data_IF_655441509133
#
_entry.id   IF_655441509133
#
_cell.length_a   1.000
_cell.length_b   1.000
_cell.length_c   1.000
_cell.angle_alpha   90.00
_cell.angle_beta   90.00
_cell.angle_gamma   90.00
#
_symmetry.space_group_name_H-M   'P 1'
#
loop_
_entity.id
_entity.type
_entity.pdbx_description
1 polymer ?
#
# COMPACT_ATOMS: atom_id res chain seq x y z
N UNK A 1 -19.87 -18.57 -26.07
CA UNK A 1 -19.34 -20.03 -26.05
C UNK A 1 -18.29 -20.58 -24.62
N UNK A 2 -18.40 -19.62 -23.84
CA UNK A 2 -18.02 -19.94 -23.04
C UNK A 2 -18.17 -20.18 -21.17
N UNK A 3 -19.47 -19.68 -21.21
CA UNK A 3 -20.47 -19.64 -19.81
C UNK A 3 -21.03 -20.64 -19.61
N UNK A 4 -20.63 -21.67 -19.98
CA UNK A 4 -20.70 -23.40 -19.36
C UNK A 4 -19.44 -24.15 -19.61
N UNK A 5 -18.86 -23.54 -19.50
CA UNK A 5 -17.48 -24.43 -19.04
C UNK A 5 -17.43 -24.46 -17.66
N UNK A 6 -16.96 -25.31 -17.50
CA UNK A 6 -16.28 -25.74 -16.15
C UNK A 6 -15.77 -25.30 -15.43
N UNK A 7 -14.66 -24.78 -15.86
CA UNK A 7 -13.92 -23.32 -15.48
C UNK A 7 -14.04 -22.35 -15.43
N UNK A 8 -15.68 -21.85 -16.01
CA UNK A 8 -16.06 -20.26 -15.97
C UNK A 8 -17.40 -21.03 -14.64
N UNK A 9 -17.93 -21.98 -14.43
CA UNK A 9 -18.08 -22.08 -13.30
C UNK A 9 -17.31 -22.20 -12.40
N UNK A 10 -16.52 -22.92 -11.92
CA UNK A 10 -15.36 -22.50 -10.84
C UNK A 10 -15.13 -21.44 -10.52
N UNK A 11 -14.72 -20.32 -11.63
CA UNK A 11 -14.23 -19.38 -11.47
C UNK A 11 -15.18 -18.21 -11.07
N UNK A 12 -16.04 -18.86 -11.33
CA UNK A 12 -17.87 -17.75 -10.94
C UNK A 12 -17.84 -18.43 -9.29
N UNK A 13 -17.85 -19.42 -8.92
CA UNK A 13 -17.58 -19.75 -7.60
C UNK A 13 -16.40 -19.37 -6.98
N UNK A 14 -15.72 -19.75 -7.16
CA UNK A 14 -14.19 -18.88 -6.87
C UNK A 14 -14.28 -17.44 -6.37
N UNK A 15 -14.95 -17.02 -7.01
CA UNK A 15 -15.23 -15.15 -7.34
C UNK A 15 -16.43 -15.26 -6.10
N UNK A 16 -18.28 -16.33 -5.90
CA UNK A 16 -18.42 -16.12 -4.69
C UNK A 16 -18.11 -16.21 -3.48
N UNK A 17 -16.95 -17.69 -3.35
CA UNK A 17 -16.15 -17.72 -2.17
C UNK A 17 -15.04 -16.81 -1.88
N UNK A 18 -14.77 -15.92 -2.97
CA UNK A 18 -13.93 -14.79 -2.42
C UNK A 18 -13.79 -13.75 -3.30
N UNK A 19 -14.95 -12.48 -2.88
CA UNK A 19 -15.68 -11.78 -3.60
C UNK A 19 -14.56 -10.44 -3.45
N UNK A 20 -13.79 -10.61 -4.55
CA UNK A 20 -12.87 -9.26 -4.48
C UNK A 20 -11.45 -9.77 -3.39
N UNK A 21 -10.85 -9.92 -4.12
CA UNK A 21 -9.16 -10.80 -3.82
C UNK A 21 -8.42 -9.48 -3.78
N UNK A 22 -7.70 -9.01 -2.65
CA UNK A 22 -6.55 -8.09 -2.23
C UNK A 22 -5.54 -9.11 -2.30
N UNK A 23 -4.30 -8.78 -3.31
CA UNK A 23 -2.85 -9.42 -3.20
C UNK A 23 -2.37 -8.96 -2.09
N UNK A 24 -2.34 -9.16 -1.51
CA UNK A 24 -0.43 -9.43 -0.63
C UNK A 24 0.70 -9.86 -0.98
N UNK A 25 2.00 -9.20 -0.92
CA UNK A 25 3.40 -9.64 -1.67
C UNK A 25 4.26 -9.57 -0.66
N UNK A 26 4.93 -10.39 0.12
CA UNK A 26 6.50 -10.47 1.00
C UNK A 26 7.35 -9.96 0.15
N UNK A 27 8.32 -9.39 0.01
CA UNK A 27 9.54 -9.68 -0.66
C UNK A 27 10.38 -10.43 0.66
N UNK A 28 11.58 -11.37 0.18
CA UNK A 28 12.36 -11.75 0.89
C UNK A 28 13.39 -11.58 0.37
N UNK A 29 15.03 -11.33 0.72
CA UNK A 29 15.83 -11.96 0.42
C UNK A 29 16.63 -12.08 1.09
N UNK A 30 18.07 -13.05 1.08
CA UNK A 30 19.10 -12.79 1.69
C UNK A 30 20.03 -12.02 2.42
N UNK A 31 20.36 -11.74 3.27
CA UNK A 31 21.23 -11.26 4.06
C UNK A 31 22.49 -10.72 3.25
N UNK A 32 22.89 -11.84 3.08
CA UNK A 32 24.26 -12.43 1.90
C UNK A 32 23.89 -12.01 0.85
N UNK A 33 24.60 -10.99 -0.25
CA UNK A 33 24.66 -11.21 -1.74
C UNK A 33 25.31 -12.56 -2.32
N UNK A 34 24.41 -12.92 -3.41
CA UNK A 34 24.67 -13.93 -3.92
C UNK A 34 26.63 -13.51 -5.11
N UNK A 35 27.75 -14.14 -5.19
CA UNK A 35 28.41 -13.98 -5.95
C UNK A 35 28.45 -14.58 -7.05
N UNK A 36 28.85 -13.48 -8.67
CA UNK A 36 28.93 -14.37 -9.70
C UNK A 36 29.67 -15.74 -9.50
N UNK A 37 29.53 -16.88 -10.75
CA UNK A 37 30.09 -17.70 -10.76
C UNK A 37 31.23 -17.56 -11.19
N UNK A 38 32.35 -18.46 -10.78
CA UNK A 38 33.69 -18.16 -11.16
C UNK A 38 33.69 -18.63 -12.66
N UNK A 39 34.71 -17.50 -13.86
CA UNK A 39 34.52 -18.25 -14.78
C UNK A 39 36.52 -18.74 -15.43
N UNK A 40 37.18 -18.15 -14.56
CA UNK A 40 38.92 -18.84 -15.20
C UNK A 40 39.31 -19.28 -13.75
N UNK A 41 38.94 -18.45 -12.99
CA UNK A 41 39.93 -18.81 -11.63
C UNK A 41 39.14 -19.88 -10.62
N UNK A 42 39.69 -20.76 -10.07
CA UNK A 42 39.07 -22.46 -9.19
C UNK A 42 39.50 -21.86 -8.18
N UNK A 43 38.53 -22.70 -7.20
CA UNK A 43 38.39 -23.10 -5.86
C UNK A 43 40.03 -23.70 -5.53
N UNK A 44 40.74 -23.37 -4.35
CA UNK A 44 41.69 -24.36 -4.07
C UNK A 44 41.17 -26.14 -4.11
N UNK A 45 41.85 -27.24 -4.94
CA UNK A 45 41.84 -28.26 -5.09
C UNK A 45 41.62 -29.30 -3.52
N UNK A 46 42.08 -28.71 -2.72
CA UNK A 46 42.20 -28.81 -1.31
C UNK A 46 40.95 -28.31 -0.77
N UNK A 47 40.04 -27.95 -1.38
CA UNK A 47 38.48 -27.22 -0.20
C UNK A 47 37.57 -29.19 -0.80
N UNK A 48 37.68 -29.57 -2.08
CA UNK A 48 37.50 -30.92 -2.66
C UNK A 48 37.23 -31.87 -1.45
N UNK A 49 38.45 -31.71 -0.91
CA UNK A 49 39.10 -33.16 -0.06
C UNK A 49 38.35 -32.95 1.51
N UNK A 50 37.78 -32.18 1.53
CA UNK A 50 37.55 -31.74 3.37
C UNK A 50 36.30 -32.71 3.15
N UNK A 51 36.32 -33.47 4.06
CA UNK A 51 35.37 -34.54 4.22
C UNK A 51 34.24 -33.98 5.43
N UNK A 52 34.98 -32.51 6.21
CA UNK A 52 33.90 -32.15 7.51
C UNK A 52 33.24 -30.92 6.55
N UNK A 53 32.08 -31.19 6.45
CA UNK A 53 31.01 -29.46 5.73
C UNK A 53 31.36 -28.42 6.44
N UNK A 54 31.31 -28.34 7.71
CA UNK A 54 31.45 -27.32 8.51
C UNK A 54 32.91 -26.47 8.31
N UNK A 55 34.00 -27.29 7.94
CA UNK A 55 35.70 -26.65 7.87
C UNK A 55 34.82 -26.24 6.24
N UNK A 56 34.50 -27.38 5.56
CA UNK A 56 34.62 -26.79 4.01
C UNK A 56 33.59 -25.67 3.49
N UNK A 57 32.88 -25.83 4.31
CA UNK A 57 32.16 -24.43 4.28
C UNK A 57 32.85 -22.85 4.54
N UNK A 58 33.36 -22.98 5.88
CA UNK A 58 34.22 -21.87 6.54
C UNK A 58 35.17 -21.92 4.97
N UNK A 59 36.24 -22.22 4.72
CA UNK A 59 37.02 -22.14 3.50
C UNK A 59 36.54 -21.33 2.56
N UNK A 60 35.44 -22.19 1.81
CA UNK A 60 34.40 -21.71 0.78
C UNK A 60 34.23 -19.92 1.08
N UNK A 61 33.68 -19.99 2.34
CA UNK A 61 33.47 -18.18 2.48
C UNK A 61 35.10 -17.15 2.32
N UNK A 62 36.14 -18.01 2.83
CA UNK A 62 37.43 -17.25 2.80
C UNK A 62 37.42 -17.13 1.06
N UNK A 63 37.45 -18.38 0.36
CA UNK A 63 37.94 -18.33 -0.47
C UNK A 63 37.04 -16.88 -1.50
N UNK A 64 35.56 -17.36 -1.15
CA UNK A 64 34.74 -16.41 -1.79
C UNK A 64 35.09 -14.61 -1.61
N UNK A 65 35.57 -14.53 -0.31
CA UNK A 65 35.92 -13.13 -0.11
C UNK A 65 37.08 -12.90 -0.78
N UNK A 66 37.76 -13.77 -1.03
CA UNK A 66 39.41 -13.71 -1.58
C UNK A 66 39.68 -12.98 -3.72
N UNK A 67 38.14 -13.96 -3.97
CA UNK A 67 38.93 -14.24 -5.41
C UNK A 67 37.27 -13.59 -6.04
N UNK A 68 36.43 -12.92 -5.09
CA UNK A 68 35.22 -12.11 -5.36
C UNK A 68 33.88 -13.14 -6.42
N UNK A 69 34.74 -14.39 -6.15
CA UNK A 69 33.09 -15.30 -7.35
C UNK A 69 32.77 -16.41 -6.06
N UNK A 70 31.93 -17.64 -7.18
CA UNK A 70 31.78 -18.65 -6.42
C UNK A 70 31.78 -20.05 -7.46
N UNK A 71 32.49 -20.94 -6.70
CA UNK A 71 31.96 -22.28 -7.09
C UNK A 71 31.37 -23.51 -6.72
N UNK A 72 30.27 -23.62 -7.55
CA UNK A 72 28.88 -24.49 -7.07
C UNK A 72 29.41 -26.06 -7.14
N UNK A 73 30.51 -26.60 -7.62
CA UNK A 73 31.05 -27.81 -7.56
C UNK A 73 31.68 -27.92 -6.29
N UNK A 74 32.39 -26.60 -5.88
CA UNK A 74 33.44 -27.12 -4.38
C UNK A 74 32.73 -26.82 -3.41
N UNK A 75 31.59 -25.83 -3.48
CA UNK A 75 31.14 -25.24 -2.54
C UNK A 75 29.53 -25.50 -2.14
N UNK A 76 28.97 -25.97 -3.45
CA UNK A 76 27.29 -26.14 -3.09
C UNK A 76 26.91 -24.98 -3.98
N UNK A 77 25.23 -25.17 -4.25
CA UNK A 77 24.28 -24.27 -4.72
C UNK A 77 24.40 -22.95 -3.50
N UNK A 78 24.68 -21.74 -4.27
CA UNK A 78 24.46 -20.23 -3.24
C UNK A 78 22.92 -19.95 -3.14
N UNK A 79 22.85 -19.07 -2.31
CA UNK A 79 20.95 -18.66 -2.37
C UNK A 79 20.37 -18.85 -1.37
N UNK A 80 19.89 -17.99 -0.29
CA UNK A 80 19.20 -18.55 0.63
C UNK A 80 17.90 -19.33 1.26
N UNK A 81 17.53 -19.42 -0.38
CA UNK A 81 16.24 -20.86 -0.23
C UNK A 81 16.76 -22.05 -0.80
N UNK A 82 18.05 -21.91 -0.56
CA UNK A 82 19.06 -23.31 -0.36
C UNK A 82 18.88 -24.06 1.10
N UNK A 83 18.64 -22.98 2.02
CA UNK A 83 18.39 -23.55 3.53
C UNK A 83 17.04 -23.93 4.02
N UNK A 84 17.16 -24.51 4.86
CA UNK A 84 15.75 -25.74 5.16
C UNK A 84 15.31 -24.90 6.36
N UNK A 85 16.40 -24.15 7.14
CA UNK A 85 15.83 -23.39 8.33
C UNK A 85 14.72 -22.63 7.97
N UNK A 86 15.35 -21.22 6.80
CA UNK A 86 14.69 -20.42 6.09
C UNK A 86 13.02 -21.44 5.57
N UNK A 87 12.97 -22.16 4.55
CA UNK A 87 12.07 -22.73 4.30
C UNK A 87 11.37 -23.20 5.28
N UNK A 88 11.68 -23.78 6.42
CA UNK A 88 10.74 -23.96 7.57
C UNK A 88 9.86 -22.52 8.32
N UNK A 89 10.80 -21.85 8.10
CA UNK A 89 10.23 -20.64 9.45
C UNK A 89 8.71 -20.16 7.93
N UNK A 90 9.24 -19.80 6.60
CA UNK A 90 8.56 -19.68 5.69
C UNK A 90 7.23 -20.83 5.39
N UNK A 91 7.37 -22.19 6.48
CA UNK A 91 6.10 -22.42 6.35
C UNK A 91 4.98 -22.91 7.54
N UNK A 92 6.13 -22.10 8.64
CA UNK A 92 5.33 -21.78 9.91
C UNK A 92 4.81 -20.34 9.65
N UNK A 93 4.97 -19.25 8.82
CA UNK A 93 4.43 -18.14 8.31
C UNK A 93 3.45 -18.47 7.38
N UNK A 94 3.10 -19.36 6.59
CA UNK A 94 2.01 -20.02 5.46
C UNK A 94 1.19 -20.38 6.24
N UNK A 95 1.09 -21.18 7.17
CA UNK A 95 0.44 -21.68 8.30
C UNK A 95 -0.56 -20.95 8.93
N UNK A 96 0.65 -19.86 9.61
CA UNK A 96 -0.10 -18.52 10.49
C UNK A 96 -0.87 -17.86 9.40
N UNK A 97 -0.78 -17.19 8.35
CA UNK A 97 -1.24 -17.23 7.82
C UNK A 97 -3.07 -17.16 7.12
N UNK A 98 -2.74 -19.05 6.88
CA UNK A 98 -3.66 -19.97 6.48
C UNK A 98 -4.99 -19.51 7.82
N UNK A 99 -4.35 -19.51 9.25
CA UNK A 99 -5.09 -19.92 9.92
C UNK A 99 -6.00 -18.74 10.58
N UNK A 100 -5.29 -17.66 9.63
CA UNK A 100 -5.85 -15.55 9.90
C UNK A 100 -7.36 -16.08 9.32
N UNK A 101 -8.45 -15.45 9.59
CA UNK A 101 -9.58 -15.63 9.56
C UNK A 101 -10.39 -15.01 8.33
N UNK A 102 -8.77 -13.82 7.81
CA UNK A 102 -9.12 -13.13 6.63
C UNK A 102 -8.23 -13.49 5.61
N UNK A 103 -7.32 -14.33 5.84
CA UNK A 103 -6.55 -14.71 5.05
C UNK A 103 -6.80 -15.87 4.32
N UNK A 104 -7.46 -16.46 2.88
CA UNK A 104 -8.01 -16.81 2.40
C UNK A 104 -6.70 -18.15 1.38
N UNK A 105 -5.92 -17.81 1.13
CA UNK A 105 -4.58 -18.26 0.17
C UNK A 105 -3.51 -17.50 0.76
N UNK A 106 -2.60 -18.45 0.22
CA UNK A 106 -1.24 -18.28 0.41
C UNK A 106 -0.52 -19.07 -0.43
N UNK A 107 0.94 -18.83 -0.77
CA UNK A 107 1.72 -19.24 -1.33
C UNK A 107 3.20 -19.23 -1.46
N UNK A 108 4.20 -19.99 -1.45
CA UNK A 108 5.59 -19.55 -1.41
C UNK A 108 6.89 -20.57 -1.71
N UNK A 109 7.33 -20.41 -2.56
CA UNK A 109 8.46 -21.40 -2.60
C UNK A 109 8.59 -22.48 -1.78
N UNK A 110 8.17 -22.72 -0.44
CA UNK A 110 8.35 -23.44 0.22
C UNK A 110 7.52 -24.50 0.36
N UNK A 111 6.11 -24.34 -0.44
CA UNK A 111 5.29 -25.00 -0.79
C UNK A 111 5.64 -26.13 -1.84
N UNK A 112 6.31 -25.52 -3.01
CA UNK A 112 6.96 -26.46 -3.86
C UNK A 112 8.32 -27.76 -3.37
N UNK A 113 8.81 -26.87 -2.12
CA UNK A 113 9.68 -27.80 -1.70
C UNK A 113 8.98 -29.29 -0.75
N UNK A 114 7.51 -28.30 -0.26
CA UNK A 114 7.12 -29.62 0.63
C UNK A 114 6.45 -30.23 -0.12
N UNK A 115 5.71 -29.89 -1.49
CA UNK A 115 5.26 -31.32 -2.43
C UNK A 115 6.22 -32.38 -2.59
N UNK A 116 7.40 -31.69 -3.06
CA UNK A 116 8.41 -32.42 -4.08
C UNK A 116 9.02 -33.17 -2.73
N UNK A 117 8.69 -32.91 -1.33
CA UNK A 117 9.22 -33.79 -0.06
C UNK A 117 7.88 -35.24 -0.58
N UNK A 118 6.84 -34.55 -0.24
CA UNK A 118 5.91 -35.45 -0.13
C UNK A 118 5.82 -36.55 -1.51
N UNK A 119 6.11 -36.20 -2.55
CA UNK A 119 5.85 -36.81 -3.94
C UNK A 119 7.33 -38.36 -3.59
N UNK A 120 8.50 -37.49 -3.13
CA UNK A 120 9.99 -38.55 -3.07
C UNK A 120 10.11 -39.73 -1.76
N UNK A 121 8.81 -39.04 -0.71
CA UNK A 121 8.80 -39.93 -0.14
C UNK A 121 7.99 -41.05 0.27
N UNK A 122 6.90 -40.79 -0.82
CA UNK A 122 6.21 -41.90 -1.52
C UNK A 122 6.88 -43.18 -2.11
N UNK A 123 6.67 -44.27 -1.92
CA UNK A 123 7.42 -45.66 -2.48
C UNK A 123 6.66 -45.85 -4.04
N UNK A 124 7.34 -45.98 -4.77
CA UNK A 124 6.56 -46.52 -6.09
C UNK A 124 5.14 -47.58 -5.49
N UNK A 125 4.38 -47.19 -6.06
CA UNK A 125 2.99 -47.57 -6.19
C UNK A 125 2.11 -47.33 -4.92
N UNK A 126 2.69 -46.66 -4.01
CA UNK A 126 1.65 -46.03 -2.80
C UNK A 126 1.53 -44.46 -3.21
N UNK A 127 0.63 -44.35 -1.90
CA UNK A 127 -0.09 -42.79 -2.66
C UNK A 127 0.89 -41.76 -1.39
N UNK A 128 0.83 -40.92 -1.98
CA UNK A 128 1.58 -39.80 -1.27
C UNK A 128 0.56 -39.35 -0.01
N UNK A 129 1.53 -39.01 1.07
CA UNK A 129 0.39 -39.14 2.45
C UNK A 129 0.55 -37.25 2.63
N UNK A 130 -0.19 -36.86 3.30
CA UNK A 130 -0.29 -35.45 4.14
C UNK A 130 0.63 -35.18 4.65
N UNK A 131 0.77 -35.85 5.92
CA UNK A 131 2.14 -36.28 6.85
C UNK A 131 3.31 -35.81 6.63
N UNK A 132 3.37 -36.61 5.22
CA UNK A 132 4.99 -36.11 4.38
C UNK A 132 5.13 -34.58 3.65
N UNK A 133 3.88 -34.00 3.85
CA UNK A 133 3.76 -32.29 3.19
C UNK A 133 4.13 -31.38 4.33
N UNK A 134 5.46 -31.83 4.40
CA UNK A 134 6.89 -30.62 5.61
C UNK A 134 7.78 -30.23 4.67
N UNK A 135 8.50 -28.97 5.56
CA UNK A 135 10.12 -28.89 5.07
C UNK A 135 11.19 -29.99 5.66
N UNK A 136 11.71 -30.36 5.33
CA UNK A 136 12.66 -31.51 5.53
C UNK A 136 13.76 -30.93 6.56
N UNK A 137 13.44 -30.74 7.54
CA UNK A 137 14.21 -30.36 8.66
C UNK A 137 14.76 -31.33 9.61
N UNK A 138 16.38 -30.92 10.29
CA UNK A 138 16.45 -31.55 11.02
C UNK A 138 15.41 -32.45 12.02
N UNK A 139 14.35 -31.32 12.78
CA UNK A 139 13.95 -31.56 13.55
C UNK A 139 12.55 -33.03 12.99
N UNK A 140 11.89 -32.70 11.21
CA UNK A 140 11.17 -33.16 10.51
C UNK A 140 11.93 -34.84 10.42
N UNK A 141 13.36 -34.83 10.20
CA UNK A 141 13.80 -36.51 10.15
C UNK A 141 14.05 -36.91 11.17
N UNK A 142 14.31 -36.49 12.17
CA UNK A 142 14.26 -37.40 13.36
C UNK A 142 12.97 -37.45 14.28
N UNK A 143 11.86 -37.04 14.11
CA UNK A 143 10.66 -37.02 14.23
C UNK A 143 10.12 -38.75 13.63
N UNK A 144 10.75 -39.20 12.28
CA UNK A 144 10.64 -40.24 11.65
C UNK A 144 11.74 -41.19 11.92
N UNK A 145 12.78 -40.78 11.87
CA UNK A 145 13.74 -41.83 12.39
C UNK A 145 14.71 -41.01 13.37
N UNK A 146 15.12 -41.37 14.45
CA UNK A 146 15.94 -40.92 15.16
C UNK A 146 16.92 -41.11 14.63
N UNK A 147 17.64 -41.72 14.37
CA UNK A 147 19.08 -42.19 13.95
C UNK A 147 19.85 -41.67 12.60
N UNK A 148 18.37 -40.92 11.91
CA UNK A 148 18.31 -39.94 10.54
C UNK A 148 19.77 -39.07 10.69
N UNK A 149 20.83 -39.43 9.79
CA UNK A 149 21.87 -38.34 9.99
C UNK A 149 22.15 -37.62 8.75
N UNK A 150 20.78 -37.52 7.75
CA UNK A 150 21.03 -36.83 6.35
C UNK A 150 20.72 -35.30 7.00
N UNK A 151 21.16 -34.21 5.73
CA UNK A 151 21.61 -32.92 5.80
C UNK A 151 20.26 -32.49 5.13
N UNK A 152 19.66 -31.71 6.43
CA UNK A 152 18.77 -30.74 5.39
C UNK A 152 18.57 -29.81 4.55
N UNK A 153 20.53 -29.68 4.60
CA UNK A 153 20.54 -28.36 3.66
C UNK A 153 20.98 -28.76 2.33
N UNK A 154 21.24 -30.47 2.28
CA UNK A 154 21.65 -31.38 0.88
C UNK A 154 20.47 -31.66 0.19
N UNK A 155 19.04 -32.15 1.17
CA UNK A 155 17.94 -32.64 0.83
C UNK A 155 16.95 -31.62 -0.22
N UNK A 156 17.35 -30.31 0.36
CA UNK A 156 17.00 -29.44 -0.06
C UNK A 156 17.26 -28.83 -1.62
N UNK A 157 18.92 -29.17 -1.74
CA UNK A 157 19.80 -28.66 -2.69
C UNK A 157 19.26 -29.40 -4.00
N UNK A 158 18.77 -31.18 -3.11
CA UNK A 158 18.75 -31.83 -4.77
C UNK A 158 17.18 -31.15 -4.94
N UNK A 159 16.10 -31.28 -3.94
CA UNK A 159 14.93 -30.36 -4.46
C UNK A 159 14.86 -29.67 -5.39
N UNK A 160 15.94 -28.87 -5.26
CA UNK A 160 15.73 -27.27 -5.69
C UNK A 160 16.68 -27.68 -7.37
N UNK A 161 17.85 -28.80 -7.46
CA UNK A 161 18.22 -29.13 -8.71
C UNK A 161 17.31 -29.65 -9.78
N UNK A 162 16.33 -30.93 -8.81
CA UNK A 162 15.46 -31.50 -9.51
C UNK A 162 14.58 -30.61 -10.21
N UNK A 163 13.92 -29.52 -9.51
CA UNK A 163 13.26 -28.58 -9.85
C UNK A 163 13.48 -27.83 -10.93
N UNK A 164 14.97 -27.63 -11.00
CA UNK A 164 15.56 -26.77 -12.06
C UNK A 164 15.46 -27.54 -13.28
N UNK A 165 15.48 -28.55 -13.21
CA UNK A 165 15.84 -29.64 -14.52
C UNK A 165 14.92 -29.83 -15.14
N UNK A 166 13.40 -29.92 -14.67
CA UNK A 166 11.93 -30.19 -14.48
C UNK A 166 11.22 -29.15 -14.73
N UNK A 167 11.79 -28.01 -14.75
CA UNK A 167 10.77 -26.39 -15.04
C UNK A 167 11.49 -26.10 -16.21
N UNK A 168 11.04 -24.75 -16.86
CA UNK A 168 11.06 -23.75 -17.84
C UNK A 168 11.56 -22.64 -17.33
N UNK A 169 12.44 -22.12 -17.97
CA UNK A 169 12.97 -20.49 -18.04
C UNK A 169 11.18 -20.08 -17.88
N UNK A 170 11.91 -19.15 -16.42
CA UNK A 170 10.34 -18.36 -16.01
C UNK A 170 8.98 -19.23 -15.28
N UNK A 171 9.15 -20.68 -15.36
CA UNK A 171 8.16 -20.81 -14.51
C UNK A 171 8.27 -20.70 -12.77
N UNK A 172 9.42 -20.41 -12.06
CA UNK A 172 9.53 -20.46 -10.74
C UNK A 172 9.84 -18.96 -10.20
N UNK A 173 9.70 -18.22 -11.52
CA UNK A 173 10.22 -16.75 -11.68
C UNK A 173 9.47 -15.94 -10.34
N UNK A 174 8.31 -16.51 -10.67
CA UNK A 174 7.05 -15.97 -9.88
C UNK A 174 6.83 -15.86 -8.60
N UNK A 175 7.68 -16.95 -7.76
CA UNK A 175 8.13 -17.07 -6.66
C UNK A 175 9.42 -16.95 -5.97
N UNK A 176 10.70 -17.50 -6.58
CA UNK A 176 12.05 -17.39 -6.29
C UNK A 176 12.73 -16.62 -7.39
N UNK A 177 13.73 -15.92 -7.38
CA UNK A 177 14.59 -15.66 -7.97
C UNK A 177 15.47 -16.83 -8.56
N UNK A 178 16.17 -16.94 -9.69
CA UNK A 178 17.24 -17.78 -10.35
C UNK A 178 18.28 -17.92 -9.67
N UNK A 179 18.90 -16.98 -9.01
CA UNK A 179 19.59 -17.01 -7.89
C UNK A 179 19.52 -17.61 -6.40
N UNK A 180 18.41 -17.90 -6.58
CA UNK A 180 17.87 -18.58 -5.23
C UNK A 180 17.71 -17.80 -4.08
N UNK A 181 18.34 -16.47 -4.32
CA UNK A 181 18.39 -15.87 -2.97
C UNK A 181 17.40 -14.90 -2.71
N UNK A 182 16.13 -14.56 -3.64
CA UNK A 182 15.28 -13.50 -3.75
C UNK A 182 13.68 -14.07 -4.27
N UNK A 183 13.42 -13.96 -2.96
CA UNK A 183 11.62 -14.97 -2.51
C UNK A 183 10.42 -13.71 -2.33
N UNK A 184 9.42 -14.49 -2.50
CA UNK A 184 8.14 -13.74 -2.27
C UNK A 184 7.17 -14.88 -1.89
N UNK A 185 6.36 -14.46 -0.62
CA UNK A 185 5.26 -14.87 -0.45
C UNK A 185 4.03 -14.21 -0.07
N UNK A 186 2.84 -14.80 -1.03
CA UNK A 186 1.59 -14.16 -1.95
C UNK A 186 0.70 -14.47 -0.86
N UNK A 187 0.18 -14.06 -0.40
CA UNK A 187 -1.24 -14.14 0.11
C UNK A 187 -2.65 -13.28 -0.32
N UNK A 188 -3.76 -13.97 -0.06
CA UNK A 188 -4.96 -13.29 -0.39
C UNK A 188 -5.76 -12.98 0.30
N UNK A 189 -6.16 -11.69 0.38
CA UNK A 189 -7.08 -11.69 1.51
C UNK A 189 -8.43 -11.39 1.05
N UNK A 190 -9.70 -12.22 1.65
CA UNK A 190 -10.79 -12.91 1.31
C UNK A 190 -11.83 -11.56 2.30
N UNK A 191 -11.31 -10.04 2.52
CA UNK A 191 -12.15 -9.01 3.21
C UNK A 191 -12.14 -7.70 2.34
N UNK A 192 -13.05 -6.78 1.90
CA UNK A 192 -13.24 -5.99 1.34
C UNK A 192 -13.52 -4.62 2.13
N UNK A 193 -13.05 -5.09 3.79
CA UNK A 193 -13.41 -4.19 4.70
C UNK A 193 -12.43 -3.23 5.27
N UNK A 194 -12.35 -1.97 5.17
CA UNK A 194 -10.95 -1.29 5.40
C UNK A 194 -10.35 -1.47 6.53
N UNK A 195 -11.15 -1.51 7.50
CA UNK A 195 -10.55 -1.84 9.15
C UNK A 195 -10.05 -3.34 9.20
N UNK A 196 -10.68 -3.94 8.72
CA UNK A 196 -10.12 -5.47 8.73
C UNK A 196 -9.14 -5.70 7.47
N UNK A 197 -9.12 -5.37 6.57
CA UNK A 197 -7.64 -5.34 5.83
C UNK A 197 -6.42 -4.64 6.04
N UNK A 198 -6.98 -3.11 6.92
CA UNK A 198 -5.86 -2.63 7.72
C UNK A 198 -4.93 -3.19 8.98
N UNK A 199 -6.24 -3.98 9.59
CA UNK A 199 -5.50 -5.15 10.78
C UNK A 199 -4.64 -6.12 10.02
N UNK A 200 -5.27 -7.16 9.17
CA UNK A 200 -4.41 -8.23 8.69
C UNK A 200 -2.95 -7.53 8.41
N UNK A 201 -3.09 -6.74 7.70
CA UNK A 201 -1.77 -5.94 6.97
C UNK A 201 -0.60 -5.68 8.68
N UNK A 202 -1.47 -5.40 9.57
CA UNK A 202 -0.59 -5.05 10.60
C UNK A 202 -0.35 -6.58 11.65
N UNK A 203 -1.14 -7.31 11.51
CA UNK A 203 -1.12 -9.05 12.10
C UNK A 203 0.34 -9.05 11.47
N UNK A 204 0.22 -9.47 9.89
CA UNK A 204 1.87 -9.61 9.21
C UNK A 204 2.41 -9.33 9.72
N UNK A 205 3.00 -7.87 9.35
CA UNK A 205 4.07 -7.04 9.89
C UNK A 205 4.65 -7.17 11.21
N UNK A 206 3.32 -7.67 12.19
CA UNK A 206 3.51 -8.01 14.04
C UNK A 206 4.04 -9.41 13.61
N UNK A 207 3.66 -10.29 12.82
CA UNK A 207 4.23 -11.56 12.90
C UNK A 207 5.73 -11.16 12.32
N UNK A 208 6.05 -10.45 11.21
CA UNK A 208 7.15 -10.87 10.76
C UNK A 208 8.30 -9.85 11.90
N UNK A 209 7.35 -9.23 13.04
CA UNK A 209 8.64 -8.50 14.03
C UNK A 209 8.91 -9.64 14.77
N UNK A 210 8.01 -10.31 15.27
CA UNK A 210 7.76 -11.04 16.44
C UNK A 210 9.07 -12.56 16.20
N UNK A 211 9.25 -12.87 14.73
CA UNK A 211 9.85 -14.22 14.32
C UNK A 211 10.99 -13.75 13.63
N UNK A 212 11.37 -12.48 13.36
CA UNK A 212 12.65 -12.16 12.48
C UNK A 212 13.84 -12.21 13.33
N UNK A 213 14.00 -13.11 14.31
CA UNK A 213 15.17 -13.41 14.91
C UNK A 213 15.02 -15.04 14.63
N UNK A 214 13.86 -15.72 14.43
CA UNK A 214 14.23 -16.82 14.16
C UNK A 214 15.13 -17.47 13.35
N UNK A 215 15.49 -19.28 13.39
CA UNK A 215 16.91 -19.68 12.65
C UNK A 215 16.98 -19.46 11.56
N UNK A 216 15.83 -19.34 10.67
CA UNK A 216 15.69 -18.99 9.26
C UNK A 216 15.56 -17.86 9.49
N UNK A 217 14.59 -16.76 9.83
CA UNK A 217 14.46 -15.43 9.61
C UNK A 217 15.21 -14.53 10.14
N UNK A 218 15.84 -15.02 10.57
CA UNK A 218 17.46 -14.17 10.76
C UNK A 218 18.35 -14.12 9.64
N UNK A 219 18.66 -14.63 9.03
CA UNK A 219 19.13 -14.61 7.60
C UNK A 219 18.56 -13.79 6.39
N UNK A 220 17.51 -13.67 6.47
CA UNK A 220 17.03 -12.53 5.36
C UNK A 220 16.34 -11.63 5.76
N UNK A 221 16.28 -10.44 4.77
CA UNK A 221 15.27 -9.17 5.13
C UNK A 221 14.28 -9.27 4.63
N UNK A 222 12.79 -8.49 5.18
CA UNK A 222 11.69 -9.07 4.67
C UNK A 222 11.32 -7.79 4.85
N UNK A 223 10.14 -7.55 3.27
CA UNK A 223 9.10 -6.14 3.11
C UNK A 223 10.18 -5.02 2.50
N UNK A 224 9.13 -4.26 1.65
CA UNK A 224 10.12 -3.30 1.04
C UNK A 224 10.18 -1.87 2.46
N UNK A 225 11.63 -1.11 2.14
CA UNK A 225 11.20 -0.17 3.17
C UNK A 225 10.31 1.00 2.92
N UNK A 226 9.27 1.04 4.13
CA UNK A 226 8.42 2.02 4.21
C UNK A 226 9.16 3.05 4.71
N UNK A 227 9.84 4.40 4.12
CA UNK A 227 10.81 5.52 4.56
C UNK A 227 9.79 6.41 5.32
N UNK A 228 9.59 7.45 6.21
CA UNK A 228 9.36 8.20 6.54
C UNK A 228 8.73 9.48 5.56
N UNK A 229 7.94 9.90 5.53
CA UNK A 229 7.39 11.05 4.92
C UNK A 229 8.49 12.11 4.41
N UNK A 230 9.08 12.32 5.27
CA UNK A 230 10.72 12.97 4.59
C UNK A 230 11.33 12.81 4.25
N UNK A 231 11.64 11.57 3.59
CA UNK A 231 12.61 10.74 2.54
C UNK A 231 11.70 10.98 1.22
N UNK A 232 11.81 12.20 0.53
CA UNK A 232 11.45 12.49 -1.04
C UNK A 232 12.21 11.74 -2.12
N UNK A 233 13.32 10.71 -1.21
CA UNK A 233 14.23 10.16 -2.29
C UNK A 233 13.65 9.46 -3.17
N UNK A 234 11.91 8.33 -3.05
CA UNK A 234 11.63 7.65 -3.40
C UNK A 234 11.80 6.59 -3.26
N UNK A 235 11.21 5.65 -3.56
CA UNK A 235 11.22 3.88 -3.17
C UNK A 235 12.21 3.51 -3.75
N UNK A 236 13.16 3.11 -3.58
CA UNK A 236 14.46 2.41 -3.92
C UNK A 236 14.43 0.94 -3.96
N UNK A 237 13.10 -0.14 -4.29
CA UNK A 237 12.97 -1.26 -3.93
C UNK A 237 14.38 -1.93 -3.01
N UNK A 238 14.48 -0.81 -2.11
CA UNK A 238 15.04 -1.27 -0.68
C UNK A 238 14.53 -2.53 -0.01
N UNK A 239 14.96 -3.94 0.55
CA UNK A 239 14.25 -4.28 1.69
C UNK A 239 14.40 -3.67 3.14
N UNK A 240 13.94 -3.67 3.99
CA UNK A 240 13.62 -2.99 5.17
C UNK A 240 15.16 -4.15 5.97
N UNK A 241 15.92 -3.47 6.29
CA UNK A 241 17.10 -4.33 6.62
C UNK A 241 17.62 -3.32 8.53
N UNK A 242 17.42 -4.53 9.36
CA UNK A 242 17.78 -4.35 10.70
C UNK A 242 19.16 -3.72 10.95
N UNK A 243 19.22 -2.06 11.59
CA UNK A 243 20.08 -1.16 11.87
C UNK A 243 19.44 0.04 12.39
N UNK A 244 20.42 1.44 12.54
CA UNK A 244 20.29 2.43 13.23
C UNK A 244 18.93 3.06 12.29
N UNK A 245 18.62 2.45 11.21
CA UNK A 245 17.95 2.76 10.45
C UNK A 245 16.14 2.28 9.88
N UNK A 246 16.27 1.39 10.86
CA UNK A 246 15.40 -0.11 10.66
C UNK A 246 14.13 0.60 11.12
N UNK A 247 13.38 0.24 9.58
CA UNK A 247 12.21 0.87 9.81
C UNK A 247 11.43 -0.55 9.62
N UNK A 248 9.91 -0.73 10.28
CA UNK A 248 8.91 -1.61 10.08
C UNK A 248 8.70 -2.38 8.36
N UNK A 249 8.90 -3.52 8.58
CA UNK A 249 9.02 -3.94 7.04
C UNK A 249 7.48 -4.11 6.39
N UNK A 250 7.54 -3.31 5.25
CA UNK A 250 5.93 -2.97 4.56
C UNK A 250 5.97 -4.48 4.02
N UNK A 251 4.18 -4.53 3.48
CA UNK A 251 3.96 -5.50 3.00
C UNK A 251 4.18 -4.90 1.12
N UNK A 252 4.05 -5.29 0.45
CA UNK A 252 3.88 -5.11 -1.20
C UNK A 252 2.32 -5.70 -1.60
N UNK A 253 2.14 -5.62 -2.97
CA UNK A 253 1.25 -5.89 -3.97
C UNK A 253 -0.11 -4.85 -2.96
N UNK A 254 -1.42 -5.36 -4.05
CA UNK A 254 -2.55 -4.21 -4.31
C UNK A 254 -2.94 -3.55 -2.35
N UNK A 255 -2.51 -4.80 -1.26
CA UNK A 255 -3.30 -4.00 -0.34
C UNK A 255 -1.74 -3.22 0.32
N UNK A 256 -0.50 -3.62 -0.18
CA UNK A 256 0.58 -2.87 0.51
C UNK A 256 0.34 -1.39 0.06
N UNK A 257 0.20 -1.05 -1.54
CA UNK A 257 -0.07 0.20 -1.96
C UNK A 257 -1.11 0.91 -1.51
N UNK A 258 -2.42 0.31 -0.84
CA UNK A 258 -3.29 0.86 -0.15
C UNK A 258 -2.86 1.35 0.81
N UNK A 259 -2.33 0.27 1.71
CA UNK A 259 -2.09 0.95 2.75
C UNK A 259 -0.80 1.88 3.31
N UNK A 260 0.18 2.02 1.54
CA UNK A 260 1.01 3.02 1.97
C UNK A 260 0.34 4.42 1.36
N UNK A 261 -0.81 4.35 0.71
CA UNK A 261 -1.28 5.50 0.83
C UNK A 261 -2.17 6.22 1.44
N UNK A 262 -2.59 5.04 2.59
CA UNK A 262 -3.33 5.25 3.71
C UNK A 262 -3.08 5.77 4.56
N UNK A 263 -0.87 5.52 5.02
CA UNK A 263 -0.43 5.96 6.19
C UNK A 263 0.26 7.64 5.61
N UNK A 264 0.23 7.75 4.31
CA UNK A 264 0.14 9.26 3.95
C UNK A 264 -0.96 10.00 4.10
N UNK A 265 -2.09 9.13 3.56
CA UNK A 265 -3.55 9.82 3.91
C UNK A 265 -3.73 10.50 5.42
N UNK A 266 -3.70 9.51 6.40
CA UNK A 266 -3.73 9.69 7.52
C UNK A 266 -2.77 10.56 8.64
N UNK A 267 -1.34 10.90 7.73
CA UNK A 267 -0.38 11.82 8.11
C UNK A 267 -0.74 13.01 7.76
N UNK A 268 -1.32 13.40 6.52
CA UNK A 268 -1.49 14.87 5.88
C UNK A 268 -2.82 14.78 5.89
N UNK A 269 -3.71 14.02 6.26
CA UNK A 269 -5.28 14.04 7.27
C UNK A 269 -5.47 15.89 7.46
N UNK A 270 -4.89 16.38 8.58
CA UNK A 270 -4.82 17.69 9.09
C UNK A 270 -3.95 18.63 8.42
N UNK A 271 -2.57 18.88 8.89
CA UNK A 271 -1.44 18.97 8.17
C UNK A 271 -1.81 19.55 6.77
N UNK A 272 -2.62 19.23 5.95
CA UNK A 272 -2.39 19.29 4.62
C UNK A 272 -3.84 20.65 4.66
N UNK A 273 -4.91 20.59 5.00
CA UNK A 273 -6.34 20.88 4.84
C UNK A 273 -5.29 22.76 6.14
N UNK A 274 -5.21 22.29 7.31
CA UNK A 274 -4.44 23.30 7.60
C UNK A 274 -3.54 24.49 6.95
N UNK A 275 -2.64 24.22 6.01
CA UNK A 275 -1.05 24.66 5.26
C UNK A 275 -2.65 25.63 4.76
N UNK A 276 -3.70 24.80 3.86
CA UNK A 276 -4.39 25.41 2.57
C UNK A 276 -5.31 26.87 3.19
N UNK A 277 -5.96 26.45 4.24
CA UNK A 277 -6.37 27.23 5.06
C UNK A 277 -5.45 28.52 5.09
N UNK A 278 -4.39 28.10 5.56
CA UNK A 278 -3.50 29.44 6.13
C UNK A 278 -3.10 29.98 5.41
N UNK A 279 -2.82 29.58 4.07
CA UNK A 279 -2.33 29.92 2.90
C UNK A 279 -3.47 30.95 2.14
N UNK A 280 -4.50 30.29 2.30
CA UNK A 280 -6.12 30.98 1.79
C UNK A 280 -6.32 32.52 2.84
N UNK A 281 -5.92 32.21 3.68
CA UNK A 281 -6.40 33.19 4.65
C UNK A 281 -5.28 34.18 4.68
N UNK A 282 -4.07 33.81 4.60
CA UNK A 282 -3.06 35.37 4.27
C UNK A 282 -3.34 35.90 2.58
N UNK A 283 -3.21 34.92 1.50
CA UNK A 283 -4.01 35.70 0.36
C UNK A 283 -5.06 36.63 0.60
N UNK A 284 -6.25 35.88 1.69
CA UNK A 284 -7.52 36.62 1.36
C UNK A 284 -7.14 38.08 2.53
N UNK A 285 -6.78 37.90 3.14
CA UNK A 285 -6.39 39.04 4.28
C UNK A 285 -5.54 40.34 3.65
N UNK A 286 -4.58 40.13 2.14
CA UNK A 286 -3.79 40.73 1.78
C UNK A 286 -4.77 41.19 0.60
N UNK A 287 -5.43 40.36 0.06
CA UNK A 287 -6.24 40.96 -1.18
C UNK A 287 -7.44 42.25 -0.97
N UNK A 288 -7.84 42.03 0.36
CA UNK A 288 -8.91 42.59 0.73
C UNK A 288 -8.52 43.36 2.23
N UNK A 289 -7.18 43.35 2.67
CA UNK A 289 -6.46 44.45 3.50
C UNK A 289 -7.27 44.21 4.97
N UNK A 290 -7.77 43.21 4.95
CA UNK A 290 -9.32 43.04 6.16
C UNK A 290 -8.50 41.39 6.83
N UNK A 291 -8.15 41.32 7.70
CA UNK A 291 -8.49 39.78 8.45
C UNK A 291 -10.32 39.36 9.16
N UNK A 292 -10.77 40.30 9.09
CA UNK A 292 -12.15 39.63 9.11
C UNK A 292 -12.86 39.19 7.96
N UNK A 293 -12.71 39.95 6.76
CA UNK A 293 -12.88 39.53 5.48
C UNK A 293 -12.36 37.72 5.34
N UNK A 294 -10.89 37.56 5.25
CA UNK A 294 -10.34 36.68 5.64
C UNK A 294 -10.83 35.43 6.52
N UNK A 295 -11.16 35.82 7.52
CA UNK A 295 -11.65 35.11 8.76
C UNK A 295 -13.37 34.50 8.62
N UNK A 296 -14.05 35.40 7.58
CA UNK A 296 -15.46 34.94 7.08
C UNK A 296 -15.30 33.86 5.80
N UNK A 297 -14.04 34.02 5.25
CA UNK A 297 -13.96 32.92 4.10
C UNK A 297 -13.91 32.26 4.69
N UNK A 298 -12.38 31.95 5.12
CA UNK A 298 -12.10 30.65 6.18
C UNK A 298 -12.51 30.13 6.95
N UNK A 299 -14.03 30.74 7.57
CA UNK A 299 -15.08 29.90 8.08
C UNK A 299 -15.90 29.44 7.45
N UNK A 300 -16.42 29.63 6.22
CA UNK A 300 -17.10 29.01 5.15
C UNK A 300 -16.62 27.81 4.61
N UNK A 301 -14.88 27.91 4.74
CA UNK A 301 -14.39 26.87 4.01
C UNK A 301 -14.15 25.63 4.77
N UNK A 302 -14.16 25.73 6.13
CA UNK A 302 -14.10 24.81 6.96
C UNK A 302 -15.07 24.07 7.24
N UNK A 303 -16.58 25.02 7.19
CA UNK A 303 -18.24 24.25 6.89
C UNK A 303 -17.76 23.52 5.79
N UNK A 304 -17.15 23.71 4.21
CA UNK A 304 -17.30 22.46 3.57
C UNK A 304 -16.43 21.23 4.17
N UNK A 305 -15.04 21.43 4.51
CA UNK A 305 -14.45 20.61 5.07
C UNK A 305 -14.66 19.94 6.02
N UNK A 306 -15.17 20.08 7.04
CA UNK A 306 -15.82 19.52 7.93
C UNK A 306 -16.81 18.55 7.11
N UNK A 307 -17.51 19.42 6.32
CA UNK A 307 -18.62 18.22 5.40
C UNK A 307 -17.94 16.89 4.72
N UNK A 308 -17.47 17.39 4.15
CA UNK A 308 -16.46 16.07 3.08
C UNK A 308 -15.99 15.07 4.32
N UNK A 309 -15.20 15.76 5.78
CA UNK A 309 -14.65 14.47 6.17
C UNK A 309 -16.25 13.64 6.85
N UNK A 310 -16.87 14.52 7.43
CA UNK A 310 -18.27 13.70 7.13
C UNK A 310 -18.96 13.03 6.41
N UNK A 311 -19.16 13.44 5.19
CA UNK A 311 -19.41 12.35 4.08
C UNK A 311 -18.23 11.01 3.60
N UNK A 312 -16.88 11.48 4.19
CA UNK A 312 -15.92 10.38 4.14
C UNK A 312 -15.84 9.62 4.71
N UNK A 313 -16.41 9.98 6.41
CA UNK A 313 -16.72 9.05 7.62
C UNK A 313 -18.00 7.99 7.28
N UNK A 314 -18.94 8.54 6.58
CA UNK A 314 -20.43 8.07 6.41
C UNK A 314 -19.79 6.55 5.42
N UNK A 315 -18.91 7.28 4.13
CA UNK A 315 -18.77 6.00 3.34
C UNK A 315 -17.93 4.91 4.03
N UNK A 316 -17.30 5.13 4.52
CA UNK A 316 -16.74 4.21 5.31
C UNK A 316 -16.71 3.29 6.15
N UNK A 317 -17.73 4.11 7.89
CA UNK A 317 -18.43 3.98 8.61
C UNK A 317 -19.79 2.71 8.20
N UNK A 318 -20.24 3.69 6.88
CA UNK A 318 -21.95 2.91 6.86
C UNK A 318 -22.09 2.10 5.71
N UNK A 319 -21.28 2.35 4.32
CA UNK A 319 -20.72 2.27 3.25
C UNK A 319 -20.05 1.37 3.19
N UNK A 320 -19.69 0.58 3.74
CA UNK A 320 -18.77 -0.57 3.72
C UNK A 320 -17.50 -0.10 2.52
N UNK A 321 -16.89 0.90 2.59
CA UNK A 321 -15.92 1.13 1.38
C UNK A 321 -14.94 1.26 1.88
N UNK A 322 -14.36 0.17 1.07
CA UNK A 322 -12.44 0.35 1.38
C UNK A 322 -11.32 0.66 0.57
N UNK A 323 -11.75 1.51 -0.42
CA UNK A 323 -10.90 1.76 -1.81
C UNK A 323 -10.03 2.76 -0.66
N UNK A 324 -8.90 3.44 -1.51
CA UNK A 324 -8.07 4.55 -1.50
C UNK A 324 -8.64 5.75 -1.09
N UNK A 325 -10.13 5.72 -0.17
CA UNK A 325 -11.22 6.65 0.07
C UNK A 325 -10.50 7.90 0.54
N UNK A 326 -9.81 7.94 1.64
CA UNK A 326 -8.58 8.43 2.33
C UNK A 326 -7.65 9.47 1.59
N UNK A 327 -7.46 8.86 0.66
CA UNK A 327 -6.59 9.57 -0.60
C UNK A 327 -7.05 10.24 -1.38
N UNK A 328 -8.67 9.79 -1.98
CA UNK A 328 -9.39 10.60 -3.01
C UNK A 328 -10.10 11.50 -1.86
N UNK A 329 -10.46 11.48 -0.39
CA UNK A 329 -10.94 12.63 0.23
C UNK A 329 -9.98 13.68 0.44
N UNK A 330 -8.42 13.41 0.54
CA UNK A 330 -7.30 14.55 0.47
C UNK A 330 -7.03 15.60 -0.70
N UNK A 331 -7.17 14.36 -1.60
CA UNK A 331 -7.18 15.11 -3.27
C UNK A 331 -8.47 16.38 -3.36
N UNK A 332 -9.62 15.78 -3.39
CA UNK A 332 -10.87 16.33 -3.30
C UNK A 332 -11.22 17.44 -2.83
N UNK A 333 -10.70 17.54 -1.28
CA UNK A 333 -10.46 18.33 -0.36
C UNK A 333 -9.53 19.39 -0.65
N UNK A 334 -8.42 19.36 -1.18
CA UNK A 334 -7.27 20.42 -1.68
C UNK A 334 -8.13 21.27 -2.87
N UNK A 335 -8.61 20.42 -3.95
CA UNK A 335 -9.77 21.02 -5.00
C UNK A 335 -10.91 21.89 -4.76
N UNK A 336 -11.73 21.12 -3.64
CA UNK A 336 -12.71 21.77 -3.03
C UNK A 336 -12.55 23.63 -2.33
N UNK A 337 -11.06 23.41 -1.36
CA UNK A 337 -11.35 24.41 -0.64
C UNK A 337 -10.38 26.15 -2.01
N UNK A 338 -9.95 25.24 -2.75
CA UNK A 338 -9.31 26.39 -3.69
C UNK A 338 -10.37 26.78 -4.82
N UNK A 339 -11.97 25.90 -4.71
CA UNK A 339 -12.62 26.36 -5.90
C UNK A 339 -13.60 27.10 -4.67
N UNK A 340 -13.99 26.81 -3.97
CA UNK A 340 -14.83 26.71 -2.97
C UNK A 340 -14.69 28.63 -2.26
N UNK A 341 -13.12 29.12 -2.26
CA UNK A 341 -12.59 30.21 -1.79
C UNK A 341 -12.81 31.15 -2.83
N UNK A 342 -12.72 30.63 -4.41
CA UNK A 342 -13.07 31.70 -5.28
C UNK A 342 -14.37 32.39 -5.52
N UNK A 343 -15.61 31.57 -5.04
CA UNK A 343 -16.67 31.86 -5.29
C UNK A 343 -17.28 33.31 -4.04
N UNK A 344 -16.44 32.82 -2.77
CA UNK A 344 -16.47 33.87 -1.71
C UNK A 344 -15.46 35.20 -1.90
N UNK A 345 -14.64 34.77 -2.75
CA UNK A 345 -13.75 36.41 -3.07
C UNK A 345 -14.79 37.07 -4.15
N UNK A 346 -14.94 36.33 -5.25
CA UNK A 346 -16.18 36.93 -6.10
C UNK A 346 -17.23 37.65 -5.91
N UNK A 347 -18.12 37.13 -4.43
CA UNK A 347 -19.39 37.91 -3.92
C UNK A 347 -18.85 38.95 -3.31
N UNK A 348 -17.93 38.63 -1.99
CA UNK A 348 -17.19 39.89 -1.44
C UNK A 348 -16.87 40.97 -2.20
N UNK A 349 -16.26 40.80 -3.00
CA UNK A 349 -15.61 42.09 -4.06
C UNK A 349 -16.88 42.84 -4.79
N UNK A 350 -18.00 42.12 -5.09
CA UNK A 350 -18.83 42.46 -5.86
C UNK A 350 -19.80 43.16 -4.57
N UNK A 351 -19.92 42.74 -3.79
CA UNK A 351 -20.82 43.57 -2.61
C UNK A 351 -20.22 44.58 -2.61
N UNK A 352 -19.08 44.77 -2.06
CA UNK A 352 -18.09 46.03 -1.96
C UNK A 352 -18.59 46.95 -3.18
N UNK A 353 -18.45 46.66 -4.20
CA UNK A 353 -18.80 47.37 -5.32
C UNK A 353 -20.14 47.98 -5.24
N UNK A 354 -21.09 46.90 -5.08
CA UNK A 354 -22.54 47.45 -5.08
C UNK A 354 -22.60 48.44 -3.58
N UNK A 355 -22.28 48.23 -2.27
CA UNK A 355 -22.26 48.89 -1.52
C UNK A 355 -21.76 50.21 -1.80
N UNK A 356 -20.75 50.51 -2.41
CA UNK A 356 -20.35 52.05 -2.80
C UNK A 356 -20.98 52.07 -3.54
N UNK A 357 -21.88 51.79 -4.61
CA UNK A 357 -22.19 52.60 -5.97
C UNK A 357 -23.76 52.64 -5.12
N UNK A 358 -24.27 52.01 -4.04
CA UNK A 358 -25.89 52.31 -3.73
C UNK A 358 -25.60 53.13 -2.77
N UNK A 359 -24.52 53.82 -2.08
CA UNK A 359 -24.39 54.38 -1.02
C UNK A 359 -24.55 53.63 0.03
N UNK A 360 -24.52 52.42 0.68
CA UNK A 360 -24.78 52.15 1.36
C UNK A 360 -25.49 51.31 2.17
N UNK A 361 -26.70 50.70 0.85
CA UNK A 361 -27.95 50.70 1.01
C UNK A 361 -27.45 48.89 1.01
N UNK A 362 -27.61 48.37 2.07
CA UNK A 362 -27.00 46.69 2.19
C UNK A 362 -28.16 46.17 1.32
N UNK A 363 -29.77 46.14 1.21
CA UNK A 363 -30.61 45.23 0.59
C UNK A 363 -30.65 45.66 -0.83
N UNK A 364 -29.98 46.67 -1.51
CA UNK A 364 -30.07 46.78 -2.68
C UNK A 364 -28.80 46.49 -3.15
N UNK A 365 -27.87 46.49 -2.38
CA UNK A 365 -26.16 46.08 -3.34
C UNK A 365 -26.38 44.99 -2.79
N UNK A 366 -26.94 43.91 -1.91
CA UNK A 366 -26.80 42.37 -1.89
C UNK A 366 -27.57 42.02 -2.85
N UNK A 367 -29.51 42.56 -3.60
CA UNK A 367 -29.99 42.09 -4.43
C UNK A 367 -29.42 42.53 -5.65
N UNK A 368 -28.70 43.25 -5.79
CA UNK A 368 -27.40 43.67 -7.60
C UNK A 368 -26.46 42.45 -7.34
N UNK A 369 -25.79 42.30 -6.20
CA UNK A 369 -24.89 41.12 -5.96
C UNK A 369 -25.20 39.73 -6.89
N UNK A 370 -26.29 39.67 -6.15
CA UNK A 370 -26.96 38.01 -6.07
C UNK A 370 -27.69 38.09 -8.10
N UNK A 371 -27.73 39.10 -7.83
CA UNK A 371 -28.58 39.18 -9.59
C UNK A 371 -27.32 38.97 -10.60
N UNK A 372 -26.06 39.54 -10.30
CA UNK A 372 -24.82 39.45 -11.05
C UNK A 372 -24.08 38.44 -10.98
N UNK A 373 -23.17 38.40 -10.18
CA UNK A 373 -22.13 37.36 -9.68
C UNK A 373 -23.01 36.55 -9.10
N UNK A 374 -23.98 36.61 -8.53
CA UNK A 374 -24.42 35.30 -7.79
C UNK A 374 -25.08 34.43 -8.82
N UNK A 375 -25.89 35.01 -9.51
CA UNK A 375 -26.56 34.36 -10.91
C UNK A 375 -25.11 33.55 -11.97
N UNK A 376 -23.84 34.30 -12.12
CA UNK A 376 -22.85 33.96 -12.55
C UNK A 376 -22.29 32.77 -12.07
N UNK A 377 -21.76 32.41 -10.76
CA UNK A 377 -21.47 31.63 -9.82
C UNK A 377 -22.30 30.35 -9.61
N UNK A 378 -24.02 30.40 -9.90
CA UNK A 378 -24.81 29.39 -9.78
C UNK A 378 -24.23 29.00 -11.14
N UNK A 379 -24.79 29.59 -12.40
CA UNK A 379 -23.97 29.02 -13.64
C UNK A 379 -22.76 28.04 -13.71
N UNK A 380 -21.75 28.44 -13.02
CA UNK A 380 -20.30 28.23 -13.15
C UNK A 380 -20.12 26.79 -12.47
N UNK A 381 -21.00 26.53 -11.44
CA UNK A 381 -21.17 25.24 -10.56
C UNK A 381 -22.05 24.36 -10.97
N UNK A 382 -23.22 24.38 -11.98
CA UNK A 382 -24.22 23.56 -12.62
C UNK A 382 -22.82 23.07 -14.14
N UNK A 383 -22.12 24.34 -14.33
CA UNK A 383 -20.93 23.84 -15.81
C UNK A 383 -20.14 22.32 -15.26
N UNK A 384 -19.61 22.89 -13.74
CA UNK A 384 -18.21 21.78 -13.11
C UNK A 384 -18.97 21.00 -12.72
N UNK A 385 -20.35 20.78 -12.45
CA UNK A 385 -21.26 19.58 -11.82
C UNK A 385 -21.29 18.17 -13.02
N UNK A 386 -21.96 19.09 -14.29
CA UNK A 386 -21.98 18.65 -15.58
C UNK A 386 -20.38 18.09 -16.39
N UNK A 387 -19.44 18.80 -15.59
CA UNK A 387 -18.11 17.91 -15.80
C UNK A 387 -17.81 16.89 -15.62
N UNK A 388 -18.11 16.99 -13.99
CA UNK A 388 -17.82 15.73 -13.68
C UNK A 388 -18.76 14.53 -13.14
N UNK A 389 -19.86 14.29 -13.84
CA UNK A 389 -20.55 13.30 -14.29
C UNK A 389 -19.98 12.17 -14.84
N UNK A 390 -19.27 12.36 -15.92
CA UNK A 390 -18.47 11.26 -16.85
C UNK A 390 -17.67 10.34 -15.37
N UNK A 391 -17.13 10.68 -14.26
CA UNK A 391 -16.45 9.89 -13.40
C UNK A 391 -17.60 9.55 -12.56
N UNK A 392 -18.45 9.72 -11.97
CA UNK A 392 -19.20 9.10 -11.71
C UNK A 392 -20.02 7.78 -11.79
N UNK A 393 -19.76 8.07 -13.14
CA UNK A 393 -20.45 6.82 -14.49
C UNK A 393 -19.29 5.46 -14.79
N UNK A 394 -18.05 5.40 -13.70
CA UNK A 394 -16.96 4.58 -14.15
C UNK A 394 -17.39 3.63 -13.30
N UNK A 395 -16.76 2.42 -13.51
CA UNK A 395 -16.47 0.99 -13.03
C UNK A 395 -15.44 1.13 -11.84
N UNK A 396 -14.07 2.18 -12.03
CA UNK A 396 -13.30 2.22 -10.93
C UNK A 396 -14.06 2.88 -9.53
N UNK A 397 -14.26 2.06 -8.86
CA UNK A 397 -14.32 2.59 -7.66
C UNK A 397 -13.85 3.85 -6.90
N UNK A 398 -12.22 4.01 -7.04
CA UNK A 398 -11.56 5.19 -6.91
C UNK A 398 -11.82 6.08 -7.85
N UNK A 399 -12.26 6.10 -8.45
CA UNK A 399 -12.66 7.18 -9.77
C UNK A 399 -14.00 8.07 -9.65
N UNK A 400 -15.10 7.37 -9.46
CA UNK A 400 -16.34 7.64 -9.25
C UNK A 400 -16.77 8.57 -7.67
N UNK A 401 -15.83 8.19 -6.60
CA UNK A 401 -15.96 8.78 -5.68
C UNK A 401 -15.56 10.13 -5.49
N UNK A 402 -14.30 10.40 -6.38
CA UNK A 402 -14.07 11.39 -6.71
C UNK A 402 -15.05 12.66 -7.17
N UNK A 403 -15.69 12.39 -7.78
CA UNK A 403 -16.61 13.18 -8.93
C UNK A 403 -17.53 13.35 -7.03
N UNK A 404 -18.06 12.24 -6.67
CA UNK A 404 -19.02 12.51 -5.02
C UNK A 404 -18.58 13.35 -4.46
N UNK A 405 -17.26 13.32 -3.80
CA UNK A 405 -16.56 14.37 -3.28
C UNK A 405 -16.55 15.70 -3.44
N UNK A 406 -16.14 16.43 -4.69
CA UNK A 406 -16.05 17.33 -5.47
C UNK A 406 -17.73 17.77 -5.92
N UNK A 407 -18.56 17.08 -6.37
CA UNK A 407 -19.79 17.44 -6.29
C UNK A 407 -20.44 17.80 -5.32
N UNK A 408 -20.38 16.98 -4.07
CA UNK A 408 -20.65 17.61 -2.72
C UNK A 408 -20.37 18.85 -2.26
N UNK A 409 -18.85 19.29 -2.55
CA UNK A 409 -18.04 20.20 -2.07
C UNK A 409 -18.45 21.39 -2.87
N UNK A 410 -18.51 21.40 -3.83
CA UNK A 410 -19.15 22.43 -4.84
C UNK A 410 -20.41 22.80 -4.62
N UNK A 411 -21.54 22.08 -4.23
CA UNK A 411 -23.13 22.25 -3.84
C UNK A 411 -23.11 22.84 -2.54
N UNK A 412 -22.35 22.67 -1.43
CA UNK A 412 -21.80 23.13 0.02
C UNK A 412 -21.49 24.66 -0.35
N UNK A 413 -20.28 24.69 -1.18
CA UNK A 413 -19.38 26.25 -1.14
C UNK A 413 -20.53 27.24 -1.91
N UNK A 414 -21.48 26.56 -3.47
CA UNK A 414 -22.58 27.73 -3.77
C UNK A 414 -23.47 28.13 -2.27
N UNK A 415 -23.85 27.60 -1.42
CA UNK A 415 -24.69 27.26 -0.29
C UNK A 415 -24.35 28.65 0.34
N UNK A 416 -23.19 28.48 0.87
CA UNK A 416 -22.39 29.14 1.82
C UNK A 416 -21.32 30.24 1.06
N UNK A 417 -21.47 30.55 -0.30
CA UNK A 417 -21.39 31.43 -1.02
C UNK A 417 -22.49 32.90 -1.16
N UNK A 418 -23.44 31.87 -1.43
CA UNK A 418 -24.73 32.45 -1.69
C UNK A 418 -25.69 33.04 -0.90
N UNK A 419 -25.59 32.13 0.73
CA UNK A 419 -25.91 32.31 1.54
C UNK A 419 -25.83 33.15 2.80
N UNK A 420 -24.80 32.19 3.32
CA UNK A 420 -24.31 31.86 4.57
C UNK A 420 -22.83 33.29 4.49
N UNK A 421 -22.71 33.70 3.59
CA UNK A 421 -21.34 34.61 3.19
C UNK A 421 -22.20 36.11 3.77
N UNK A 422 -23.39 36.23 3.22
CA UNK A 422 -23.66 37.69 2.99
C UNK A 422 -24.13 38.04 4.35
N UNK A 423 -25.02 36.96 4.81
CA UNK A 423 -25.01 36.86 6.21
C UNK A 423 -24.45 37.28 7.12
N UNK A 424 -22.83 36.63 6.95
CA UNK A 424 -21.45 36.80 8.00
C UNK A 424 -21.14 38.51 7.96
N UNK A 425 -21.08 38.54 6.51
CA UNK A 425 -20.88 40.03 6.15
C UNK A 425 -21.77 41.15 7.20
N UNK A 426 -23.06 40.61 6.68
CA UNK A 426 -24.05 41.80 7.57
C UNK A 426 -24.16 41.98 8.90
N UNK A 427 -23.68 40.34 9.55
CA UNK A 427 -23.65 40.03 10.76
C UNK A 427 -22.31 41.16 11.77
N UNK A 428 -21.44 40.59 11.17
CA UNK A 428 -19.77 41.57 11.35
C UNK A 428 -19.64 42.69 11.32
N UNK A 429 -20.45 42.98 10.04
CA UNK A 429 -19.63 44.39 9.37
C UNK A 429 -18.48 44.92 8.89
N UNK A 430 -17.78 44.25 8.15
CA UNK A 430 -16.36 44.34 7.91
C UNK A 430 -15.71 45.75 7.54
N UNK A 431 -15.15 46.01 8.05
CA UNK A 431 -14.47 47.63 7.37
C UNK A 431 -14.37 47.48 5.94
N UNK A 432 -14.01 46.63 5.54
CA UNK A 432 -13.40 46.30 4.03
C UNK A 432 -15.09 46.94 3.17
N UNK A 433 -16.21 46.22 3.33
CA UNK A 433 -17.23 46.71 2.54
C UNK A 433 -18.41 47.55 3.31
N UNK A 434 -18.20 48.19 4.92
CA UNK A 434 -18.80 48.70 5.36
C UNK A 434 -18.04 50.39 5.46
N UNK A 435 -16.82 50.31 5.36
CA UNK A 435 -16.20 51.46 5.33
C UNK A 435 -16.10 52.59 4.25
N UNK A 436 -16.41 53.53 4.44
CA UNK A 436 -16.11 54.76 3.50
C UNK A 436 -14.71 54.90 3.21
N UNK A 437 -14.40 54.86 1.77
CA UNK A 437 -13.50 55.08 1.07
C UNK A 437 -12.94 56.26 1.62
N UNK A 438 -12.15 56.42 2.47
CA UNK A 438 -11.74 58.20 3.01
C UNK A 438 -10.14 57.85 2.40
#
# INVERSE_FOLDING_TARGET
>A
FKESSITIEHLMRLNEIMPGVISVNIPIRGKEPVTPLCKTEYYPDAIYDIEDKQERAQQCQIEKQKLGCWDPDACGAQGIFNNADVLADLEKMENWMRSHQFIGYTGSYAQYVRLVNMLLTAEPGEKPVIRDLAIPTRAYLTSIDPDDDRDPQGIVQLYNGLLETMTSEGDMDSFVAADWNEGVVLGFINTMDPRETHQVTMDIQQYIEEHKNDKGFSKVNFGLRSGPVDDLSGDTNELSVDGANYVRPAVGGFLGATEATREVAIENWLKSPLQTALAIFIISALIFRSLMVAGILLFTLLITLFAQYGLGGYFTSVGNWSGNLAFHLLVTLSIAMGLGVDYGIYMISRLREEMQATGGNWMESLRNTQNTTGSAVIISVVVLLGSFIPLVGTDLANTWGLGIYIGEALIIDVFTALMLLPLLVYWLKPKYVFGDNR
#
